data_IF_832092571950
#
_entry.id   IF_832092571950
#
_cell.length_a   1.000
_cell.length_b   1.000
_cell.length_c   1.000
_cell.angle_alpha   90.00
_cell.angle_beta   90.00
_cell.angle_gamma   90.00
#
_symmetry.space_group_name_H-M   'P 1'
#
loop_
_entity.id
_entity.type
_entity.pdbx_description
1 polymer ?
#
# COMPACT_ATOMS: atom_id res chain seq x y z
N UNK A 1 -8.33 22.79 18.54
CA UNK A 1 -8.37 22.46 17.23
C UNK A 1 -6.49 22.40 16.68
N UNK A 2 -5.76 22.61 17.88
CA UNK A 2 -4.65 22.84 17.17
C UNK A 2 -3.79 21.22 17.54
N UNK A 3 -3.79 21.10 18.34
CA UNK A 3 -3.05 19.59 18.78
C UNK A 3 -3.53 18.48 17.47
N UNK A 4 -5.17 18.78 16.39
CA UNK A 4 -5.46 17.93 15.32
C UNK A 4 -4.27 17.81 14.22
N UNK A 5 -3.39 19.18 14.00
CA UNK A 5 -2.57 19.25 12.78
C UNK A 5 -1.45 18.34 13.60
N UNK A 6 -0.68 18.73 14.59
CA UNK A 6 0.35 18.04 14.92
C UNK A 6 0.28 16.43 14.90
N UNK A 7 -0.57 16.09 15.25
CA UNK A 7 -1.16 14.40 14.98
C UNK A 7 -0.84 14.18 13.86
N UNK A 8 -1.63 14.62 12.68
CA UNK A 8 -1.45 14.55 11.79
C UNK A 8 -0.41 14.86 10.80
N UNK A 9 0.69 15.58 11.38
CA UNK A 9 2.51 15.48 11.06
C UNK A 9 3.21 14.48 11.27
N UNK A 10 3.00 14.04 12.62
CA UNK A 10 3.59 13.09 13.35
C UNK A 10 2.82 11.58 12.36
N UNK A 11 1.71 11.20 12.06
CA UNK A 11 1.19 10.05 11.17
C UNK A 11 2.27 10.03 10.03
N UNK A 12 2.23 11.41 9.39
CA UNK A 12 2.90 11.67 8.16
C UNK A 12 4.74 11.49 7.93
N UNK A 13 4.97 11.47 9.54
CA UNK A 13 6.83 11.29 9.38
C UNK A 13 6.74 9.91 8.92
N UNK A 14 6.30 8.83 9.43
CA UNK A 14 6.57 7.71 8.75
C UNK A 14 5.63 6.84 7.82
N UNK A 15 6.03 7.38 6.37
CA UNK A 15 5.10 6.70 5.67
C UNK A 15 5.29 5.39 5.47
N UNK A 16 5.91 4.59 5.63
CA UNK A 16 6.36 3.09 5.76
C UNK A 16 6.60 2.34 6.88
N UNK A 17 5.27 2.91 7.81
CA UNK A 17 4.94 2.07 8.88
C UNK A 17 3.67 1.06 8.12
N UNK A 18 2.66 0.52 9.46
CA UNK A 18 1.64 -0.30 9.20
C UNK A 18 0.34 0.44 9.77
N UNK A 19 0.34 1.45 9.75
CA UNK A 19 -0.84 2.45 10.19
C UNK A 19 -1.54 2.44 8.91
N UNK A 20 -3.23 3.05 9.17
CA UNK A 20 -4.09 3.27 8.32
C UNK A 20 -3.44 4.27 7.43
N UNK A 21 -3.01 5.07 7.47
CA UNK A 21 -2.47 6.23 6.17
C UNK A 21 -0.97 5.77 5.76
N UNK A 22 0.06 4.93 6.18
CA UNK A 22 0.83 4.23 5.64
C UNK A 22 0.90 4.21 4.18
N UNK A 23 1.87 3.89 3.25
CA UNK A 23 2.24 3.40 2.18
C UNK A 23 1.84 2.00 2.04
N UNK A 24 1.06 1.85 0.97
CA UNK A 24 0.61 0.24 0.55
C UNK A 24 1.50 -0.66 0.26
N UNK A 25 2.82 -0.70 0.97
CA UNK A 25 3.87 -1.35 0.30
C UNK A 25 3.39 -2.75 -0.45
N UNK A 26 2.68 -3.84 0.66
CA UNK A 26 2.34 -5.07 0.00
C UNK A 26 1.07 -4.62 -1.80
N UNK A 27 0.45 -3.87 -1.68
CA UNK A 27 -0.15 -3.74 -2.73
C UNK A 27 0.99 -3.11 -3.95
N UNK A 28 2.23 -2.31 -3.62
CA UNK A 28 3.12 -1.95 -4.59
C UNK A 28 3.78 -3.11 -5.15
N UNK A 29 4.55 -3.73 -3.94
CA UNK A 29 4.97 -5.32 -3.81
C UNK A 29 4.18 -6.10 -4.96
N UNK A 30 3.02 -5.74 -4.67
CA UNK A 30 1.93 -7.25 -5.47
C UNK A 30 2.19 -6.80 -7.07
N UNK A 31 1.98 -5.45 -7.47
CA UNK A 31 1.80 -4.67 -8.94
C UNK A 31 3.17 -5.09 -9.51
N UNK A 32 4.53 -4.69 -8.47
CA UNK A 32 5.72 -5.33 -9.14
C UNK A 32 5.30 -6.45 -9.97
N UNK A 33 5.24 -7.67 -8.59
CA UNK A 33 5.62 -9.07 -9.06
C UNK A 33 4.61 -9.26 -10.57
N UNK A 34 3.54 -8.63 -10.34
CA UNK A 34 2.44 -8.55 -10.99
C UNK A 34 2.97 -8.45 -12.11
N UNK A 35 3.56 -7.58 -12.50
CA UNK A 35 4.22 -6.67 -14.03
C UNK A 35 5.11 -7.25 -14.22
N UNK A 36 6.46 -8.23 -13.61
CA UNK A 36 7.46 -8.75 -13.70
C UNK A 36 6.82 -9.89 -14.67
N UNK A 37 5.39 -10.53 -14.12
CA UNK A 37 5.53 -12.09 -14.33
C UNK A 37 4.46 -12.12 -15.98
N UNK A 38 3.92 -10.88 -15.87
CA UNK A 38 3.44 -10.83 -17.11
C UNK A 38 4.46 -10.27 -18.52
N UNK A 39 5.28 -9.63 -18.25
CA UNK A 39 6.57 -9.61 -18.77
C UNK A 39 6.91 -11.09 -19.34
N UNK A 40 7.04 -11.70 -18.45
CA UNK A 40 7.77 -13.21 -18.67
C UNK A 40 6.73 -14.16 -19.28
N UNK A 41 5.62 -13.72 -19.86
CA UNK A 41 4.73 -14.71 -19.73
C UNK A 41 4.09 -16.29 -19.19
N UNK A 42 4.29 -15.73 -17.70
CA UNK A 42 4.04 -16.90 -17.04
C UNK A 42 2.54 -16.98 -16.69
N UNK A 43 2.06 -18.39 -16.63
CA UNK A 43 1.14 -18.57 -16.29
C UNK A 43 0.28 -18.50 -15.09
N UNK A 44 0.70 -18.61 -14.25
CA UNK A 44 0.56 -18.31 -12.46
C UNK A 44 0.74 -16.65 -12.46
N UNK A 45 -0.26 -15.70 -12.31
CA UNK A 45 0.18 -14.37 -11.90
C UNK A 45 -0.89 -14.18 -10.42
N UNK A 46 -0.21 -13.63 -9.71
CA UNK A 46 -0.85 -13.68 -8.21
C UNK A 46 -2.15 -12.42 -8.07
N UNK A 47 -3.23 -13.11 -7.65
CA UNK A 47 -3.84 -11.82 -7.52
C UNK A 47 -3.63 -10.17 -7.10
N UNK A 48 -4.36 -9.22 -7.96
CA UNK A 48 -4.09 -8.05 -7.49
C UNK A 48 -4.30 -7.77 -6.48
N UNK A 49 -3.57 -7.17 -5.39
CA UNK A 49 -4.49 -6.74 -3.99
C UNK A 49 -5.13 -5.08 -4.53
N UNK A 50 -6.80 -5.89 -3.94
CA UNK A 50 -7.59 -4.67 -4.12
C UNK A 50 -7.89 -4.07 -2.97
N UNK A 51 -8.01 -2.97 -2.41
CA UNK A 51 -8.55 -2.04 -1.30
C UNK A 51 -9.52 -2.35 -0.71
N UNK A 52 -9.48 -2.79 0.55
CA UNK A 52 -10.86 -2.80 1.71
C UNK A 52 -11.67 -1.35 1.03
N UNK A 53 -12.86 -1.31 2.36
CA UNK A 53 -13.96 -0.48 2.67
C UNK A 53 -13.54 0.55 3.42
N UNK A 54 -12.27 0.62 3.66
CA UNK A 54 -11.56 1.59 3.98
C UNK A 54 -9.85 1.88 3.23
N UNK A 55 -10.43 1.51 1.76
CA UNK A 55 -9.26 2.00 1.40
C UNK A 55 -7.96 1.21 1.77
N UNK A 56 -7.93 -0.02 2.60
CA UNK A 56 -6.72 -0.60 2.78
C UNK A 56 -5.99 -1.21 1.70
N UNK A 57 -4.61 -1.50 1.94
CA UNK A 57 -4.23 -2.04 0.78
C UNK A 57 -2.99 -3.32 1.17
N UNK A 58 -3.05 -3.71 2.23
CA UNK A 58 -2.75 -4.85 3.57
C UNK A 58 -2.73 -6.23 2.81
#
# INVERSE_FOLDING_TARGET
TFISLDCLAEELEDPFGTENNDLPLDAICNAIEIDLLQMNDEAEIPAKILPDRHYQLT
#
